data_IF_385522904477
#
_entry.id   IF_385522904477
#
_cell.length_a   1.000
_cell.length_b   1.000
_cell.length_c   1.000
_cell.angle_alpha   90.00
_cell.angle_beta   90.00
_cell.angle_gamma   90.00
#
_symmetry.space_group_name_H-M   'P 1'
#
loop_
_entity.id
_entity.type
_entity.pdbx_description
1 polymer ?
#
# COMPACT_ATOMS: atom_id res chain seq x y z
N UNK A 1 20.53 0.77 -27.04
CA UNK A 1 19.13 0.00 -27.10
C UNK A 1 18.92 0.20 -25.77
N UNK A 2 17.66 1.02 -25.18
CA UNK A 2 17.29 1.44 -23.91
C UNK A 2 16.55 0.58 -23.28
N UNK A 3 16.50 -0.11 -22.24
CA UNK A 3 15.85 -0.67 -20.84
C UNK A 3 15.67 -1.90 -20.30
N UNK A 4 15.24 -1.92 -18.90
CA UNK A 4 15.21 -3.60 -18.25
C UNK A 4 16.20 -3.48 -17.93
N UNK A 5 17.27 -2.70 -16.04
CA UNK A 5 17.26 -3.33 -15.47
C UNK A 5 17.15 -1.66 -14.32
N UNK A 6 16.22 -1.30 -13.88
CA UNK A 6 15.52 -0.44 -12.98
C UNK A 6 15.38 -1.39 -11.76
N UNK A 7 16.85 -1.56 -11.23
CA UNK A 7 17.12 -2.72 -9.85
C UNK A 7 15.74 -2.53 -9.39
N UNK A 8 15.56 -3.81 -8.41
CA UNK A 8 14.59 -4.52 -7.15
C UNK A 8 15.09 -3.62 -5.87
N UNK A 9 16.04 -2.89 -6.06
CA UNK A 9 16.74 -2.45 -4.74
C UNK A 9 17.02 -1.03 -4.40
N UNK A 10 16.18 -0.18 -4.91
CA UNK A 10 15.33 0.93 -3.48
C UNK A 10 14.06 0.86 -2.97
N UNK A 11 13.72 -0.18 -2.81
CA UNK A 11 13.03 -0.66 -1.74
C UNK A 11 13.08 -0.61 -0.14
N UNK A 12 14.58 -0.71 -0.09
CA UNK A 12 14.44 -1.17 1.30
C UNK A 12 15.27 0.46 2.56
N UNK A 13 14.52 1.72 1.72
CA UNK A 13 14.98 2.83 3.13
C UNK A 13 13.26 3.34 3.13
N UNK A 14 12.36 2.49 3.14
CA UNK A 14 10.80 2.62 3.87
C UNK A 14 11.57 3.43 5.43
N UNK A 15 11.23 4.81 5.09
CA UNK A 15 11.20 5.97 5.65
C UNK A 15 9.77 6.12 7.37
N UNK A 16 10.55 5.42 8.31
CA UNK A 16 9.59 5.35 9.72
C UNK A 16 8.87 6.26 10.01
N UNK A 17 9.46 7.51 9.80
CA UNK A 17 8.89 8.80 9.84
C UNK A 17 7.48 8.89 9.60
N UNK A 18 6.97 8.33 8.47
CA UNK A 18 5.65 8.31 7.94
C UNK A 18 4.68 7.49 8.92
N UNK A 19 3.22 8.50 9.03
CA UNK A 19 2.34 8.30 9.98
C UNK A 19 1.40 7.61 9.03
N UNK A 20 0.58 7.00 9.64
CA UNK A 20 -0.58 5.77 8.70
C UNK A 20 -1.08 6.59 7.81
N UNK A 21 -1.70 7.76 7.69
CA UNK A 21 -2.28 8.48 6.80
C UNK A 21 -1.79 8.58 5.92
N UNK A 22 -0.42 8.87 5.99
CA UNK A 22 0.45 9.01 4.99
C UNK A 22 1.13 8.36 3.89
N UNK A 23 0.95 7.09 4.70
CA UNK A 23 1.43 5.68 3.96
C UNK A 23 0.38 4.93 2.96
N UNK A 24 -1.27 5.25 3.78
CA UNK A 24 -1.92 4.88 3.13
C UNK A 24 -2.61 5.71 2.19
N UNK A 25 -2.12 6.99 1.88
CA UNK A 25 -1.83 7.66 0.65
C UNK A 25 -0.97 7.09 -0.69
N UNK A 26 0.01 7.01 0.28
CA UNK A 26 1.03 6.38 -0.76
C UNK A 26 0.45 4.77 -1.29
N UNK A 27 0.00 4.19 -0.43
CA UNK A 27 -0.86 2.49 -1.18
C UNK A 27 -1.67 3.26 -2.09
N UNK A 28 -2.53 4.29 -1.92
CA UNK A 28 -3.42 4.33 -2.87
C UNK A 28 -3.28 5.12 -4.00
N UNK A 29 -2.05 5.63 -4.15
CA UNK A 29 -1.67 6.60 -5.17
C UNK A 29 -0.33 6.04 -5.95
N UNK A 30 -0.44 4.35 -5.82
CA UNK A 30 0.51 3.53 -6.72
C UNK A 30 -0.28 2.74 -7.60
N UNK A 31 -0.37 2.90 -8.85
CA UNK A 31 -1.59 2.32 -9.73
C UNK A 31 -1.44 0.75 -9.90
N UNK A 32 -0.43 0.05 -9.60
CA UNK A 32 0.13 -1.09 -9.37
C UNK A 32 -1.17 -2.06 -7.86
N UNK A 33 -1.58 -1.02 -7.28
CA UNK A 33 -2.17 -1.55 -6.01
C UNK A 33 -3.58 -1.74 -6.64
N UNK A 34 -4.03 -1.47 -7.93
CA UNK A 34 -5.58 -0.98 -8.55
C UNK A 34 -5.98 -2.46 -7.86
N UNK A 35 -5.55 -3.51 -8.04
CA UNK A 35 -6.20 -5.18 -7.94
C UNK A 35 -6.88 -5.44 -6.70
N UNK A 36 -5.39 -4.60 -5.37
CA UNK A 36 -5.90 -4.97 -4.24
C UNK A 36 -7.06 -3.71 -3.32
N UNK A 37 -6.24 -2.43 -3.69
CA UNK A 37 -7.09 -1.33 -3.22
C UNK A 37 -7.07 -0.15 -4.36
N UNK A 38 -7.80 0.34 -4.25
CA UNK A 38 -8.13 1.86 -5.36
C UNK A 38 -9.39 2.82 -4.51
N UNK A 39 -8.94 4.11 -5.00
CA UNK A 39 -10.29 4.76 -4.68
C UNK A 39 -10.90 4.71 -5.83
N UNK A 40 -12.65 4.89 -5.00
CA UNK A 40 -13.69 4.96 -5.90
C UNK A 40 -13.78 6.34 -6.82
N UNK A 41 -14.53 6.32 -7.95
CA UNK A 41 -14.29 7.32 -9.24
C UNK A 41 -14.57 8.77 -8.42
N UNK A 42 -15.60 9.00 -7.82
CA UNK A 42 -15.31 10.50 -6.94
C UNK A 42 -14.47 10.65 -5.99
N UNK A 43 -13.22 9.52 -5.64
CA UNK A 43 -12.14 10.39 -4.72
C UNK A 43 -12.43 10.04 -3.30
N UNK A 44 -13.55 10.36 -2.70
CA UNK A 44 -13.96 10.34 -1.43
C UNK A 44 -13.74 9.03 -0.42
N UNK A 45 -13.76 8.36 -0.88
CA UNK A 45 -13.46 6.83 -0.10
C UNK A 45 -13.00 5.95 -1.04
N UNK A 46 -12.27 4.58 -0.58
CA UNK A 46 -11.43 3.57 -1.47
C UNK A 46 -12.32 2.71 -0.90
N UNK A 47 -11.84 1.75 -1.73
CA UNK A 47 -12.38 -0.38 -1.37
C UNK A 47 -10.80 -1.40 -1.62
N UNK A 48 -11.18 -1.92 -0.98
CA UNK A 48 -10.10 -3.41 -0.62
C UNK A 48 -10.59 -3.98 -1.42
N UNK A 49 -10.52 -4.12 -3.00
CA UNK A 49 -10.85 -5.04 -3.91
C UNK A 49 -10.50 -6.93 -3.44
N UNK A 50 -9.30 -7.02 -3.20
CA UNK A 50 -9.27 -8.16 -2.74
C UNK A 50 -8.16 -8.15 -1.56
N UNK A 51 -8.95 -8.83 -0.58
CA UNK A 51 -8.47 -8.68 0.68
C UNK A 51 -6.96 -9.66 1.06
N UNK A 52 -6.55 -10.83 0.13
CA UNK A 52 -5.59 -11.64 0.12
C UNK A 52 -4.56 -11.07 -0.53
N UNK A 53 -4.50 -10.24 -1.88
CA UNK A 53 -3.90 -9.37 -2.59
C UNK A 53 -3.12 -8.26 -2.00
N UNK A 54 -3.86 -7.72 -0.92
CA UNK A 54 -3.86 -5.90 -0.39
C UNK A 54 -2.73 -6.85 0.51
N UNK A 55 -2.78 -8.33 1.91
CA UNK A 55 -2.88 -8.55 2.40
C UNK A 55 -1.04 -9.48 2.40
N UNK A 56 -0.94 -9.59 0.95
CA UNK A 56 0.26 -10.11 0.36
C UNK A 56 1.08 -9.36 -0.58
N UNK A 57 0.80 -8.58 -0.86
CA UNK A 57 1.42 -7.61 -2.21
C UNK A 57 1.63 -6.13 -1.51
N UNK A 58 0.40 -5.91 -0.79
CA UNK A 58 0.51 -4.44 -0.59
C UNK A 58 0.93 -4.20 0.72
N UNK A 59 0.35 -4.92 2.22
CA UNK A 59 0.80 -5.14 3.06
C UNK A 59 2.31 -5.30 3.49
N UNK A 60 3.03 -5.75 3.30
CA UNK A 60 4.30 -5.94 3.59
C UNK A 60 5.07 -5.29 3.02
N UNK A 61 5.14 -4.66 1.51
CA UNK A 61 5.38 -3.37 1.40
C UNK A 61 5.49 -2.07 2.00
N UNK A 62 4.27 -1.49 2.37
CA UNK A 62 3.83 -0.17 3.21
C UNK A 62 3.52 -0.30 4.46
N UNK A 63 3.47 -1.40 4.95
CA UNK A 63 3.40 -2.22 6.59
C UNK A 63 4.65 -2.98 7.49
N UNK A 64 5.93 -2.38 7.39
CA UNK A 64 6.86 -3.53 7.64
C UNK A 64 6.66 -4.44 8.79
N UNK A 65 6.02 -3.52 9.57
CA UNK A 65 5.97 -4.20 11.19
C UNK A 65 4.65 -5.06 11.18
N UNK A 66 5.04 -6.70 10.76
CA UNK A 66 4.20 -7.54 10.38
C UNK A 66 2.53 -7.36 10.15
N UNK A 67 2.30 -6.12 9.36
CA UNK A 67 0.70 -5.34 9.47
C UNK A 67 -0.13 -7.50 9.46
N UNK A 68 -1.00 -7.19 10.33
CA UNK A 68 -2.20 -8.07 10.07
C UNK A 68 -3.09 -7.44 9.71
N UNK A 69 -3.72 -7.61 8.44
CA UNK A 69 -5.17 -6.77 8.24
C UNK A 69 -6.31 -6.20 9.14
N UNK A 70 -6.00 -7.41 10.08
CA UNK A 70 -7.48 -6.76 11.22
C UNK A 70 -6.27 -5.09 12.43
N UNK A 71 -5.33 -4.98 12.63
CA UNK A 71 -4.14 -3.95 12.85
C UNK A 71 -4.39 -2.54 11.72
N UNK A 72 -4.54 -3.44 9.91
CA UNK A 72 -5.03 -1.91 9.33
C UNK A 72 -6.00 -1.77 9.16
N UNK A 73 -7.35 -2.30 9.36
CA UNK A 73 -8.68 -1.40 9.66
C UNK A 73 -8.96 -1.16 11.17
N UNK A 74 -8.39 -1.27 12.23
CA UNK A 74 -8.43 -0.45 13.47
C UNK A 74 -7.48 0.53 13.30
N UNK A 75 -6.54 0.80 12.46
CA UNK A 75 -6.02 2.31 11.98
C UNK A 75 -7.01 3.07 11.87
N UNK A 76 -7.69 2.19 10.65
CA UNK A 76 -8.60 3.63 9.75
C UNK A 76 -10.00 3.94 10.92
N UNK A 77 -10.20 2.90 11.81
CA UNK A 77 -11.42 3.44 12.10
C UNK A 77 -10.92 4.16 13.92
N UNK A 78 -9.81 4.49 14.02
CA UNK A 78 -9.20 5.17 15.46
C UNK A 78 -9.70 6.45 15.59
#
# INVERSE_FOLDING_TARGET
MSNEDKSEAELDEMDDSKIFPQRLMEVLGDENNVEAICWLPHGRAFMIRSRSLFSERVMPRFFPRKAKYSSFTRKLNR
#
